data_IF_410529123582
#
_entry.id   IF_410529123582
#
_cell.length_a   1.000
_cell.length_b   1.000
_cell.length_c   1.000
_cell.angle_alpha   90.00
_cell.angle_beta   90.00
_cell.angle_gamma   90.00
#
_symmetry.space_group_name_H-M   'P 1'
#
loop_
_entity.id
_entity.type
_entity.pdbx_description
1 polymer ?
#
# COMPACT_ATOMS: atom_id res chain seq x y z
N UNK A 1 -13.96 40.09 55.17
CA UNK A 1 -14.71 38.46 54.36
C UNK A 1 -13.22 37.69 54.46
N UNK A 2 -13.20 36.88 55.23
CA UNK A 2 -12.38 35.13 55.24
C UNK A 2 -11.42 34.97 54.19
N UNK A 3 -10.57 35.00 54.34
CA UNK A 3 -9.17 34.37 53.67
C UNK A 3 -9.52 32.73 54.02
N UNK A 4 -9.59 31.70 53.21
CA UNK A 4 -9.34 30.30 53.72
C UNK A 4 -8.41 29.79 52.43
N UNK A 5 -7.06 29.73 53.50
CA UNK A 5 -5.92 29.04 53.36
C UNK A 5 -6.02 27.32 52.76
N UNK A 6 -5.76 27.11 51.75
CA UNK A 6 -5.77 25.42 51.61
C UNK A 6 -4.46 25.13 51.54
N UNK A 7 -4.66 23.58 52.18
CA UNK A 7 -3.61 23.23 52.72
C UNK A 7 -2.72 22.29 51.98
N UNK A 8 -1.69 22.14 51.74
CA UNK A 8 -0.65 21.47 50.43
C UNK A 8 -1.44 19.74 51.13
N UNK A 9 -2.20 18.99 50.16
CA UNK A 9 -2.54 17.45 50.36
C UNK A 9 -0.86 16.25 50.44
N UNK A 10 -0.25 15.30 50.96
CA UNK A 10 0.51 14.87 51.18
C UNK A 10 0.42 13.69 50.33
N UNK A 11 0.84 13.44 49.59
CA UNK A 11 0.79 12.35 48.10
C UNK A 11 1.75 11.33 49.33
N UNK A 12 1.77 9.98 49.28
CA UNK A 12 2.16 9.19 49.34
C UNK A 12 3.16 8.74 48.19
N UNK A 13 4.17 8.04 48.97
CA UNK A 13 5.56 7.22 47.71
C UNK A 13 4.81 5.74 47.82
N UNK A 14 4.26 5.55 46.31
CA UNK A 14 3.93 4.30 45.91
C UNK A 14 5.37 3.19 45.73
N UNK A 15 5.88 2.19 46.15
CA UNK A 15 7.10 1.34 45.96
C UNK A 15 7.21 1.32 44.31
N UNK A 16 8.46 1.65 43.55
CA UNK A 16 9.02 1.04 42.32
C UNK A 16 9.12 -0.73 43.00
N UNK A 17 7.96 -1.20 42.28
CA UNK A 17 8.28 -2.43 41.85
C UNK A 17 8.88 -2.77 40.41
N UNK A 18 10.19 -3.78 40.86
CA UNK A 18 11.35 -3.57 39.82
C UNK A 18 10.76 -5.15 39.41
N UNK A 19 9.95 -5.12 38.42
CA UNK A 19 9.57 -5.99 37.23
C UNK A 19 10.93 -6.44 36.33
N UNK A 20 11.48 -7.88 36.80
CA UNK A 20 12.14 -8.59 35.62
C UNK A 20 11.43 -8.72 34.47
N UNK A 21 11.91 -8.18 33.41
CA UNK A 21 11.78 -8.60 32.15
C UNK A 21 12.66 -9.40 32.06
N UNK A 22 11.99 -11.23 32.18
CA UNK A 22 12.07 -11.97 31.46
C UNK A 22 12.21 -12.14 30.05
N UNK A 23 12.56 -11.96 29.37
CA UNK A 23 12.74 -12.05 27.92
C UNK A 23 12.78 -13.90 27.74
N UNK A 24 11.80 -14.26 27.38
CA UNK A 24 11.42 -15.60 26.97
C UNK A 24 11.88 -15.55 25.46
N UNK A 25 13.05 -16.13 24.96
CA UNK A 25 13.84 -16.79 23.99
C UNK A 25 12.63 -18.09 23.49
N UNK A 26 11.71 -17.88 23.30
CA UNK A 26 10.69 -18.87 22.73
C UNK A 26 11.41 -18.88 21.26
N UNK A 27 12.15 -19.76 20.35
CA UNK A 27 12.73 -19.97 19.02
C UNK A 27 11.15 -20.36 18.64
N UNK A 28 10.02 -19.49 18.02
CA UNK A 28 9.05 -19.88 16.68
C UNK A 28 9.68 -20.88 15.81
N UNK A 29 9.53 -22.21 15.80
CA UNK A 29 9.93 -22.95 14.80
C UNK A 29 9.08 -22.33 13.59
N UNK A 30 10.52 -22.72 12.25
CA UNK A 30 9.83 -22.04 11.20
C UNK A 30 8.42 -22.63 10.83
N UNK A 31 7.47 -22.38 10.46
CA UNK A 31 6.07 -22.82 9.68
C UNK A 31 6.61 -23.84 8.62
N UNK A 32 6.64 -25.51 8.84
CA UNK A 32 6.95 -26.03 7.89
C UNK A 32 5.54 -26.18 7.20
N UNK A 33 6.11 -25.43 6.05
CA UNK A 33 4.94 -25.08 4.60
C UNK A 33 4.77 -26.73 4.94
N UNK A 34 3.89 -27.32 3.92
CA UNK A 34 3.32 -28.67 3.48
C UNK A 34 4.14 -28.33 2.31
N UNK A 35 5.60 -29.01 1.41
CA UNK A 35 5.42 -28.60 0.15
C UNK A 35 4.63 -28.90 -1.01
N UNK A 36 3.94 -27.88 -1.17
CA UNK A 36 3.00 -27.55 -2.39
C UNK A 36 3.47 -27.36 -3.13
N UNK A 37 3.68 -28.85 -3.84
CA UNK A 37 4.07 -29.39 -5.66
C UNK A 37 2.70 -28.71 -6.56
N UNK A 38 2.98 -27.55 -7.03
CA UNK A 38 1.92 -26.70 -7.82
C UNK A 38 1.99 -28.14 -9.22
N UNK A 39 1.29 -29.00 -8.98
CA UNK A 39 0.94 -30.02 -9.79
C UNK A 39 0.20 -28.83 -10.89
N UNK A 40 -0.22 -28.76 -12.09
CA UNK A 40 -0.12 -28.34 -12.86
C UNK A 40 -1.66 -28.93 -13.49
N UNK A 41 -2.92 -28.24 -12.87
CA UNK A 41 -4.31 -29.01 -13.20
C UNK A 41 -4.37 -28.73 -14.85
N UNK A 42 -4.50 -29.30 -15.79
CA UNK A 42 -4.67 -29.28 -17.08
C UNK A 42 -6.27 -29.95 -16.82
N UNK A 43 -6.89 -28.66 -16.47
CA UNK A 43 -8.57 -28.74 -16.65
C UNK A 43 -8.93 -28.81 -17.91
N UNK A 44 -9.47 -29.82 -18.80
CA UNK A 44 -9.98 -29.54 -20.10
C UNK A 44 -11.57 -29.24 -19.59
N UNK A 45 -11.96 -28.19 -20.46
CA UNK A 45 -13.64 -27.51 -20.17
C UNK A 45 -13.95 -28.71 -20.75
N UNK A 46 -14.96 -29.05 -19.41
CA UNK A 46 -16.86 -29.26 -19.95
C UNK A 46 -17.04 -28.20 -20.16
N UNK A 47 -18.35 -28.45 -21.37
CA UNK A 47 -19.08 -27.33 -21.88
C UNK A 47 -19.93 -27.00 -20.85
N UNK A 48 -20.45 -26.03 -20.62
CA UNK A 48 -22.09 -25.91 -20.35
C UNK A 48 -22.25 -24.20 -20.56
N UNK A 49 -22.20 -23.95 -21.79
CA UNK A 49 -22.65 -22.92 -22.66
C UNK A 49 -23.93 -21.94 -22.67
N UNK A 50 -23.87 -21.09 -21.70
CA UNK A 50 -25.43 -19.85 -21.82
C UNK A 50 -24.37 -18.81 -23.40
N UNK A 51 -25.34 -19.20 -24.26
CA UNK A 51 -25.38 -17.97 -24.80
C UNK A 51 -25.75 -16.87 -25.12
N UNK A 52 -24.78 -15.89 -24.59
CA UNK A 52 -25.45 -14.32 -23.99
C UNK A 52 -24.56 -13.68 -25.59
N UNK A 53 -25.01 -13.09 -26.54
CA UNK A 53 -24.07 -12.60 -27.63
C UNK A 53 -23.31 -12.25 -27.44
N UNK A 54 -22.53 -11.48 -28.60
CA UNK A 54 -21.17 -10.98 -28.36
C UNK A 54 -21.48 -9.31 -28.86
N UNK A 55 -21.33 -8.93 -27.21
CA UNK A 55 -21.66 -7.24 -27.43
C UNK A 55 -19.61 -7.16 -27.86
N UNK A 56 -19.71 -5.71 -28.64
CA UNK A 56 -18.51 -5.42 -29.32
C UNK A 56 -17.51 -5.47 -28.45
N UNK A 57 -16.02 -6.20 -28.30
CA UNK A 57 -15.05 -6.09 -27.91
C UNK A 57 -14.44 -5.06 -28.80
N UNK A 58 -13.76 -4.11 -26.98
CA UNK A 58 -13.08 -2.92 -26.81
C UNK A 58 -11.95 -3.95 -26.51
N UNK A 59 -11.20 -4.21 -28.14
CA UNK A 59 -9.55 -4.46 -27.84
C UNK A 59 -8.91 -3.51 -27.32
N UNK A 60 -8.45 -3.37 -26.39
CA UNK A 60 -7.86 -2.03 -25.51
C UNK A 60 -6.25 -2.20 -26.39
N UNK A 61 -6.33 -1.60 -26.79
CA UNK A 61 -5.07 -1.33 -27.63
C UNK A 61 -3.86 -1.15 -26.80
N UNK A 62 -3.16 -2.25 -25.98
CA UNK A 62 -2.44 -2.10 -25.19
C UNK A 62 -0.81 -1.73 -26.16
N UNK A 63 -1.03 -0.86 -26.41
CA UNK A 63 0.60 0.16 -27.56
C UNK A 63 1.32 0.59 -26.25
N UNK A 64 1.79 -0.26 -25.71
CA UNK A 64 3.06 -0.40 -24.80
C UNK A 64 4.41 -0.81 -25.80
N UNK A 65 5.12 -0.39 -25.91
CA UNK A 65 6.47 -0.86 -26.60
C UNK A 65 6.87 -2.78 -26.29
N UNK A 66 6.45 -3.22 -27.13
CA UNK A 66 6.41 -4.78 -26.85
C UNK A 66 8.03 -5.18 -26.94
N UNK A 67 9.01 -4.23 -27.33
CA UNK A 67 10.40 -5.11 -27.91
C UNK A 67 11.32 -5.26 -26.81
N UNK A 68 11.05 -5.67 -25.67
CA UNK A 68 11.87 -6.20 -24.37
C UNK A 68 10.99 -7.44 -23.65
N UNK A 69 10.47 -8.28 -24.28
CA UNK A 69 9.29 -9.04 -23.32
C UNK A 69 10.64 -9.95 -22.74
N UNK A 70 10.95 -9.88 -21.90
CA UNK A 70 12.07 -11.03 -21.33
C UNK A 70 11.35 -12.48 -21.20
N UNK A 71 11.61 -13.35 -21.45
CA UNK A 71 11.16 -14.95 -20.90
C UNK A 71 10.63 -14.83 -20.09
N UNK A 72 8.95 -15.77 -20.28
CA UNK A 72 8.22 -15.65 -18.79
C UNK A 72 8.70 -16.23 -17.17
N UNK A 73 10.06 -17.04 -18.27
CA UNK A 73 10.17 -17.81 -16.55
C UNK A 73 11.42 -16.62 -16.28
N UNK A 74 12.19 -15.59 -16.68
CA UNK A 74 12.78 -14.73 -16.11
C UNK A 74 11.84 -13.44 -15.01
N UNK A 75 10.30 -13.74 -15.50
CA UNK A 75 9.54 -12.70 -14.69
C UNK A 75 9.29 -13.32 -13.47
N UNK A 76 10.04 -14.61 -12.97
CA UNK A 76 9.46 -15.33 -11.55
C UNK A 76 10.51 -15.33 -10.83
N UNK A 77 11.63 -15.13 -10.90
CA UNK A 77 13.07 -15.20 -10.35
C UNK A 77 13.38 -14.68 -9.27
N UNK A 78 12.53 -13.57 -8.98
CA UNK A 78 12.33 -12.51 -7.71
C UNK A 78 11.26 -12.26 -6.78
N UNK A 79 10.86 -13.03 -6.02
CA UNK A 79 10.20 -12.63 -5.13
C UNK A 79 10.02 -11.15 -3.90
N UNK A 80 8.96 -11.29 -3.87
CA UNK A 80 8.46 -9.66 -2.88
C UNK A 80 7.55 -9.74 -2.01
N UNK A 81 7.18 -9.25 -0.85
CA UNK A 81 6.17 -9.55 -0.13
C UNK A 81 5.68 -8.46 -0.09
N UNK A 82 4.30 -8.56 -0.47
CA UNK A 82 3.18 -7.66 -0.03
C UNK A 82 2.49 -7.25 1.43
N UNK A 83 2.71 -6.49 2.02
CA UNK A 83 2.49 -6.16 3.56
C UNK A 83 0.88 -5.17 3.60
N UNK A 84 0.16 -5.35 3.65
CA UNK A 84 -0.98 -4.87 4.17
C UNK A 84 -2.23 -4.96 4.92
N UNK A 85 -3.16 -4.13 5.37
CA UNK A 85 -4.08 -4.28 6.21
C UNK A 85 -3.74 -2.92 7.22
N UNK A 86 -4.35 -2.89 8.33
CA UNK A 86 -4.17 -1.62 8.75
C UNK A 86 -3.14 -2.07 9.89
N UNK A 87 -2.52 -2.94 10.31
CA UNK A 87 -1.61 -3.46 11.12
C UNK A 87 -0.23 -4.14 10.32
N UNK A 88 -0.68 -3.78 8.83
CA UNK A 88 0.18 -4.63 8.35
C UNK A 88 0.52 -5.53 8.71
N UNK A 89 -0.03 -7.17 8.87
CA UNK A 89 0.14 -7.91 9.64
C UNK A 89 0.16 -8.74 8.13
N UNK A 90 -0.86 -9.21 7.66
CA UNK A 90 -1.59 -9.57 6.31
C UNK A 90 -0.16 -9.62 5.26
N UNK A 91 0.02 -10.84 5.10
CA UNK A 91 1.11 -10.65 3.70
C UNK A 91 0.72 -11.83 2.52
N UNK A 92 1.27 -11.31 1.78
CA UNK A 92 0.93 -11.80 0.02
C UNK A 92 2.42 -11.89 -0.63
N UNK A 93 2.90 -13.09 -1.15
CA UNK A 93 4.21 -13.14 -1.86
C UNK A 93 3.74 -12.75 -3.68
N UNK A 94 4.30 -11.94 -4.11
CA UNK A 94 4.26 -12.13 -5.88
C UNK A 94 5.98 -11.98 -6.27
N UNK A 95 5.72 -12.07 -7.57
CA UNK A 95 7.08 -11.59 -8.28
C UNK A 95 7.36 -10.52 -8.49
N UNK A 96 8.68 -9.69 -8.15
CA UNK A 96 9.02 -8.63 -8.61
C UNK A 96 8.28 -8.24 -10.39
N UNK A 97 9.40 -8.72 -10.81
CA UNK A 97 9.65 -8.27 -12.38
C UNK A 97 8.46 -8.33 -12.72
N UNK A 98 6.87 -9.27 -12.20
CA UNK A 98 5.29 -9.11 -12.61
C UNK A 98 4.90 -7.78 -12.36
N UNK A 99 5.14 -7.68 -10.94
CA UNK A 99 4.72 -6.49 -10.46
C UNK A 99 5.47 -4.70 -11.39
N UNK A 100 6.93 -4.72 -11.74
CA UNK A 100 7.35 -3.79 -12.41
C UNK A 100 7.10 -3.84 -13.78
N UNK A 101 6.42 -4.91 -14.66
CA UNK A 101 5.98 -4.98 -15.91
C UNK A 101 4.55 -4.22 -15.67
N UNK A 102 3.85 -4.45 -15.17
CA UNK A 102 2.30 -3.25 -14.92
C UNK A 102 2.42 -2.11 -14.11
N UNK A 103 3.60 -1.93 -13.51
CA UNK A 103 3.78 -0.78 -12.61
C UNK A 103 4.75 0.12 -12.85
N UNK A 104 4.48 1.35 -13.47
CA UNK A 104 6.23 2.18 -14.06
C UNK A 104 6.51 2.77 -12.28
N UNK A 105 5.59 2.59 -11.42
CA UNK A 105 5.87 3.19 -9.96
C UNK A 105 6.60 2.31 -8.98
N UNK A 106 6.50 0.99 -9.26
CA UNK A 106 7.38 0.00 -8.56
C UNK A 106 8.75 -0.54 -9.73
N UNK A 107 8.15 -0.20 -10.74
CA UNK A 107 9.98 -0.21 -11.76
C UNK A 107 10.65 0.71 -11.41
N UNK A 108 10.49 1.98 -11.36
CA UNK A 108 10.88 3.47 -10.96
C UNK A 108 11.68 3.04 -9.53
N UNK A 109 10.58 2.61 -8.36
CA UNK A 109 10.86 2.50 -6.91
C UNK A 109 12.06 0.67 -7.15
N UNK A 110 12.14 0.15 -7.21
CA UNK A 110 12.64 -1.14 -7.36
C UNK A 110 14.08 -0.91 -8.26
N UNK A 111 14.31 -0.01 -9.26
CA UNK A 111 15.37 0.75 -10.01
C UNK A 111 16.00 1.87 -8.79
N UNK A 112 15.68 2.41 -8.24
CA UNK A 112 16.39 3.25 -7.18
C UNK A 112 16.58 2.48 -5.82
N UNK A 113 16.52 1.29 -5.91
CA UNK A 113 16.55 0.78 -4.08
C UNK A 113 17.94 -0.27 -4.77
N UNK A 114 18.14 -0.22 -6.43
CA UNK A 114 19.59 -1.71 -5.85
C UNK A 114 20.38 -1.62 -5.40
N UNK A 115 20.90 -0.51 -5.41
CA UNK A 115 22.33 -0.60 -4.28
C UNK A 115 21.85 -0.68 -2.75
N UNK A 116 20.73 -0.06 -2.22
CA UNK A 116 20.50 -0.34 -0.90
C UNK A 116 20.18 -1.98 -0.83
N UNK A 117 19.33 -2.69 -1.50
CA UNK A 117 19.38 -4.03 -1.12
C UNK A 117 20.69 -4.63 -1.77
N UNK A 118 21.65 -4.52 -2.59
CA UNK A 118 23.23 -5.29 -2.20
C UNK A 118 23.54 -4.75 -0.84
N UNK A 119 23.35 -3.45 -0.37
CA UNK A 119 23.43 -3.86 1.04
C UNK A 119 22.98 -4.21 2.08
N UNK A 120 21.82 -4.24 1.91
CA UNK A 120 20.87 -5.48 2.69
C UNK A 120 21.14 -6.69 3.15
N UNK A 121 21.35 -6.78 1.82
CA UNK A 121 22.20 -8.67 0.78
C UNK A 121 23.13 -8.82 1.67
N UNK A 122 24.33 -7.92 1.64
CA UNK A 122 25.65 -7.86 2.28
C UNK A 122 25.29 -8.03 3.83
N UNK A 123 24.78 -7.40 4.64
CA UNK A 123 24.55 -7.12 5.63
C UNK A 123 24.02 -8.46 6.42
N UNK A 124 22.73 -8.79 5.31
CA UNK A 124 22.14 -9.67 6.23
C UNK A 124 22.75 -11.53 5.87
N UNK A 125 24.05 -11.34 5.34
CA UNK A 125 25.08 -12.53 4.83
C UNK A 125 25.97 -12.47 5.86
N UNK A 126 26.51 -11.25 6.60
CA UNK A 126 27.56 -10.89 7.17
C UNK A 126 26.71 -11.74 8.85
N UNK A 127 25.43 -11.38 8.97
CA UNK A 127 24.94 -11.86 10.11
C UNK A 127 24.49 -13.02 9.88
N UNK A 128 24.02 -13.82 9.04
CA UNK A 128 23.88 -15.07 8.93
C UNK A 128 25.02 -15.96 9.04
N UNK A 129 26.16 -15.96 8.62
CA UNK A 129 27.79 -16.44 8.77
C UNK A 129 27.71 -16.20 10.27
N UNK A 130 27.62 -14.92 10.94
CA UNK A 130 28.17 -15.38 12.33
C UNK A 130 26.95 -15.99 13.01
N UNK A 131 25.60 -15.94 12.67
CA UNK A 131 24.30 -16.65 13.49
C UNK A 131 25.19 -18.82 13.14
N UNK A 132 25.56 -18.89 12.48
CA UNK A 132 25.56 -20.28 11.90
C UNK A 132 26.87 -20.46 12.54
N UNK A 133 27.98 -19.74 12.63
CA UNK A 133 28.76 -20.13 13.62
C UNK A 133 28.20 -20.62 15.05
N UNK A 134 27.60 -19.91 15.07
CA UNK A 134 27.15 -19.42 16.77
C UNK A 134 26.18 -21.29 17.14
N UNK A 135 25.35 -21.04 16.16
CA UNK A 135 24.56 -22.61 16.07
C UNK A 135 25.80 -23.32 16.10
N UNK A 136 26.50 -23.61 15.23
CA UNK A 136 27.23 -25.06 15.40
C UNK A 136 27.94 -25.31 16.76
N UNK A 137 28.36 -23.78 17.07
CA UNK A 137 29.27 -24.14 18.40
C UNK A 137 28.11 -24.52 20.01
N UNK A 138 26.41 -24.24 19.41
CA UNK A 138 25.61 -24.87 20.64
C UNK A 138 25.46 -26.48 20.37
N UNK A 139 25.25 -27.03 18.93
CA UNK A 139 25.00 -28.07 18.61
C UNK A 139 26.15 -29.21 18.92
N UNK A 140 27.60 -29.01 18.65
CA UNK A 140 28.52 -30.05 18.94
C UNK A 140 29.27 -30.35 20.45
N UNK A 141 28.63 -31.12 21.02
CA UNK A 141 29.30 -31.10 22.61
C UNK A 141 30.28 -31.33 22.47
N UNK A 142 31.32 -31.61 21.47
CA UNK A 142 32.87 -31.77 21.23
C UNK A 142 33.35 -30.52 20.63
N UNK A 143 33.10 -29.24 21.00
CA UNK A 143 32.59 -28.13 20.64
C UNK A 143 34.71 -27.80 19.97
N UNK A 144 35.18 -27.71 19.08
CA UNK A 144 36.80 -27.19 18.82
C UNK A 144 36.44 -25.64 18.76
N UNK A 145 36.93 -25.56 19.84
CA UNK A 145 37.07 -23.58 20.18
C UNK A 145 37.69 -23.23 19.40
N UNK A 146 38.97 -23.83 18.92
CA UNK A 146 40.14 -23.50 18.20
C UNK A 146 39.98 -22.68 16.76
N UNK A 147 39.41 -24.39 16.27
CA UNK A 147 38.28 -24.35 14.90
C UNK A 147 37.47 -23.07 14.55
N UNK A 148 36.78 -23.13 15.77
CA UNK A 148 35.53 -21.98 15.61
C UNK A 148 36.47 -20.60 15.54
N UNK A 149 36.82 -20.40 16.90
CA UNK A 149 37.73 -19.11 16.75
C UNK A 149 38.33 -18.35 15.34
N UNK A 150 39.21 -19.61 14.68
CA UNK A 150 39.59 -19.32 13.20
C UNK A 150 38.70 -18.69 12.26
N UNK A 151 37.37 -19.06 12.92
CA UNK A 151 36.52 -19.08 11.12
C UNK A 151 35.59 -17.76 11.52
N UNK A 152 35.43 -17.84 13.13
CA UNK A 152 35.46 -16.27 13.86
C UNK A 152 35.96 -15.24 13.57
N UNK A 153 37.27 -14.91 13.80
CA UNK A 153 38.17 -13.88 13.46
C UNK A 153 38.24 -13.16 12.12
N UNK A 154 38.14 -14.08 10.60
CA UNK A 154 37.75 -13.14 9.32
C UNK A 154 36.41 -12.51 9.47
N UNK A 155 35.68 -13.40 10.50
CA UNK A 155 33.88 -12.30 10.45
C UNK A 155 34.05 -11.18 11.07
N UNK A 156 34.85 -11.30 12.24
CA UNK A 156 34.84 -9.80 12.93
C UNK A 156 35.39 -9.01 12.57
N UNK A 157 36.66 -9.39 11.66
CA UNK A 157 37.59 -8.13 10.83
C UNK A 157 36.46 -7.92 9.62
N UNK A 158 35.96 -8.53 8.84
CA UNK A 158 35.34 -8.11 7.96
C UNK A 158 33.99 -7.60 8.22
N UNK A 159 33.40 -8.02 9.38
CA UNK A 159 31.79 -6.60 10.19
C UNK A 159 32.64 -5.24 10.21
N UNK A 160 34.10 -5.60 11.27
CA UNK A 160 34.65 -4.18 11.35
C UNK A 160 34.71 -3.29 10.42
N UNK A 161 35.36 -3.77 9.11
CA UNK A 161 36.12 -3.14 8.28
C UNK A 161 34.96 -2.50 7.19
N UNK A 162 34.23 -3.50 6.68
CA UNK A 162 33.42 -3.32 5.73
C UNK A 162 31.99 -3.68 5.90
N UNK A 163 31.40 -3.38 6.79
CA UNK A 163 29.99 -3.29 7.07
C UNK A 163 28.90 -2.24 6.33
N UNK A 164 28.15 -2.55 5.76
CA UNK A 164 27.78 -1.57 4.48
C UNK A 164 27.24 -0.51 5.01
N UNK A 165 26.31 -0.54 6.43
CA UNK A 165 25.93 0.60 7.00
C UNK A 165 26.73 1.55 7.81
N UNK A 166 27.05 2.89 7.28
CA UNK A 166 28.24 3.71 8.36
C UNK A 166 27.79 3.67 10.03
N UNK A 167 26.63 4.28 9.85
CA UNK A 167 26.35 4.05 11.41
C UNK A 167 26.38 2.79 12.40
N UNK A 168 25.63 2.14 11.65
CA UNK A 168 25.30 0.78 12.30
C UNK A 168 27.42 0.07 12.34
N UNK A 169 27.84 -0.10 11.35
CA UNK A 169 29.25 -0.12 11.30
C UNK A 169 30.01 1.04 12.50
N UNK A 170 29.94 1.75 12.89
CA UNK A 170 30.74 2.59 13.57
C UNK A 170 29.87 2.22 15.33
N UNK A 171 28.87 2.07 15.44
CA UNK A 171 28.49 1.57 16.45
C UNK A 171 29.33 -0.11 16.92
N UNK A 172 28.91 -1.12 15.73
CA UNK A 172 29.59 -2.10 15.65
C UNK A 172 30.89 -2.04 15.88
N UNK A 173 31.94 -1.53 15.28
CA UNK A 173 33.50 -1.37 15.92
C UNK A 173 33.30 -1.19 16.80
N UNK A 174 32.73 0.11 17.70
CA UNK A 174 32.83 0.74 19.49
C UNK A 174 32.56 -1.17 20.07
N UNK A 175 31.14 -1.42 19.75
CA UNK A 175 31.06 -2.52 20.35
C UNK A 175 31.76 -3.67 20.70
N UNK A 176 32.94 -3.90 19.44
CA UNK A 176 33.60 -4.91 19.07
C UNK A 176 34.79 -4.41 19.95
N UNK A 177 35.21 -3.30 19.87
CA UNK A 177 36.69 -2.71 20.67
C UNK A 177 36.44 -2.84 22.53
N UNK A 178 35.29 -2.91 22.70
CA UNK A 178 34.69 -2.74 24.26
C UNK A 178 34.87 -3.80 24.52
N UNK A 179 34.04 -4.65 23.45
CA UNK A 179 34.10 -6.59 23.45
C UNK A 179 35.62 -6.59 24.05
N UNK A 180 36.51 -6.78 23.10
CA UNK A 180 37.82 -6.87 23.11
C UNK A 180 38.89 -6.51 24.52
N UNK A 181 38.40 -5.35 24.88
CA UNK A 181 38.88 -4.66 26.23
C UNK A 181 38.90 -5.02 27.18
N UNK A 182 37.34 -5.20 27.31
CA UNK A 182 36.63 -6.04 28.32
C UNK A 182 37.52 -7.71 28.81
N UNK A 183 37.31 -8.22 27.20
CA UNK A 183 38.22 -9.75 27.79
C UNK A 183 39.76 -9.63 27.92
N UNK A 184 40.21 -8.92 27.48
CA UNK A 184 41.47 -8.39 27.75
C UNK A 184 41.86 -7.75 29.32
N UNK A 185 40.78 -7.29 29.94
CA UNK A 185 40.75 -6.41 31.10
C UNK A 185 40.22 -8.57 32.24
N UNK A 186 39.70 -8.82 31.64
CA UNK A 186 39.52 -10.39 32.52
C UNK A 186 41.09 -11.63 32.01
N UNK A 187 41.77 -11.08 31.34
CA UNK A 187 43.00 -12.08 31.19
C UNK A 187 42.71 -12.99 30.45
N UNK A 188 41.79 -13.28 29.60
CA UNK A 188 41.69 -13.85 28.13
C UNK A 188 42.23 -13.87 27.35
N UNK A 189 43.77 -13.58 26.88
CA UNK A 189 44.29 -13.12 26.13
C UNK A 189 45.86 -14.67 26.13
N UNK A 190 46.38 -14.91 24.46
CA UNK A 190 47.28 -15.46 24.40
C UNK A 190 48.67 -15.33 24.24
N UNK A 191 48.76 -13.98 24.38
CA UNK A 191 50.10 -13.63 24.55
C UNK A 191 50.82 -13.80 26.32
N UNK A 192 52.03 -13.55 26.34
CA UNK A 192 52.88 -13.54 28.20
C UNK A 192 53.13 -12.29 28.50
N UNK A 193 52.66 -10.80 27.46
CA UNK A 193 52.49 -9.94 28.33
C UNK A 193 51.91 -9.32 29.38
N UNK A 194 51.92 -8.50 30.21
CA UNK A 194 51.33 -8.33 31.09
C UNK A 194 50.05 -7.09 30.81
N UNK A 195 49.35 -7.99 31.23
CA UNK A 195 47.63 -7.26 31.29
C UNK A 195 47.68 -5.98 31.36
N UNK A 196 48.32 -5.17 31.91
CA UNK A 196 47.97 -3.73 32.30
C UNK A 196 49.01 -2.75 30.92
N UNK A 197 49.89 -4.07 30.79
CA UNK A 197 51.04 -2.98 29.27
C UNK A 197 49.78 -3.21 28.22
N UNK A 198 49.45 -4.68 27.94
CA UNK A 198 48.55 -5.15 26.71
C UNK A 198 47.04 -3.96 27.21
N UNK A 199 46.66 -3.44 28.25
CA UNK A 199 45.31 -2.64 27.93
C UNK A 199 45.82 -1.37 27.77
N UNK A 200 47.09 -1.02 27.57
CA UNK A 200 47.73 0.51 27.25
C UNK A 200 48.04 0.58 25.69
N UNK A 201 48.09 -0.83 25.10
CA UNK A 201 48.69 -0.91 23.89
C UNK A 201 47.75 -1.07 22.48
N UNK A 202 46.44 -1.79 23.17
CA UNK A 202 45.53 -2.32 22.75
C UNK A 202 44.87 -1.54 21.94
N UNK A 203 44.80 -0.16 22.34
CA UNK A 203 43.80 1.24 21.53
C UNK A 203 44.57 1.29 20.25
N UNK A 204 46.16 1.76 20.33
CA UNK A 204 46.58 1.68 19.30
C UNK A 204 46.60 0.73 18.11
N UNK A 205 46.53 -0.54 18.45
CA UNK A 205 46.43 -1.66 17.48
C UNK A 205 45.43 -1.71 16.88
N UNK A 206 46.00 -2.08 15.44
CA UNK A 206 44.83 -2.77 14.42
C UNK A 206 44.16 -3.89 14.78
N UNK A 207 42.89 -4.03 14.37
CA UNK A 207 41.77 -5.03 14.30
C UNK A 207 42.06 -6.06 14.06
N UNK A 208 43.04 -6.53 13.23
CA UNK A 208 43.41 -8.12 13.48
C UNK A 208 44.48 -8.11 14.13
N UNK A 209 45.35 -7.62 14.90
CA UNK A 209 46.32 -7.85 15.74
C UNK A 209 45.80 -7.62 17.71
N UNK A 210 44.64 -7.09 17.11
CA UNK A 210 43.87 -7.05 18.67
C UNK A 210 43.19 -8.37 19.26
N UNK A 211 42.31 -8.73 17.52
CA UNK A 211 41.89 -9.68 17.77
C UNK A 211 42.22 -10.90 17.66
N UNK A 212 44.07 -11.01 17.14
CA UNK A 212 44.86 -12.59 17.53
C UNK A 212 45.49 -12.69 18.66
N UNK A 213 45.77 -11.71 19.66
CA UNK A 213 46.05 -11.92 21.17
C UNK A 213 44.75 -12.09 22.07
N UNK A 214 43.55 -12.45 21.51
CA UNK A 214 43.18 -13.16 22.30
C UNK A 214 42.67 -14.44 22.08
N UNK A 215 42.27 -15.36 23.31
CA UNK A 215 42.04 -16.78 23.50
C UNK A 215 40.85 -17.25 22.76
N UNK A 216 40.53 -18.76 22.22
CA UNK A 216 39.28 -18.87 21.29
C UNK A 216 38.33 -18.45 22.19
N UNK A 217 37.95 -18.64 23.25
CA UNK A 217 36.83 -18.29 23.87
C UNK A 217 36.27 -17.39 24.27
N UNK A 218 37.41 -16.26 24.15
CA UNK A 218 37.49 -14.60 23.86
C UNK A 218 37.09 -14.15 22.73
N UNK A 219 37.46 -14.62 21.79
CA UNK A 219 37.16 -14.34 20.53
C UNK A 219 35.84 -14.58 20.15
N UNK A 220 35.26 -15.89 20.65
CA UNK A 220 33.47 -16.37 20.71
C UNK A 220 33.13 -15.57 21.06
N UNK A 221 33.21 -15.21 22.22
CA UNK A 221 32.85 -13.69 23.23
C UNK A 221 32.48 -12.85 22.37
N UNK A 222 33.34 -12.06 21.86
CA UNK A 222 33.63 -11.07 21.04
C UNK A 222 32.33 -11.18 19.62
N UNK A 223 32.30 -12.19 19.34
CA UNK A 223 31.53 -12.68 18.03
C UNK A 223 29.97 -13.19 18.03
N UNK A 224 29.89 -13.04 19.68
CA UNK A 224 28.70 -13.45 20.40
C UNK A 224 28.05 -11.86 20.75
N UNK A 225 28.78 -11.43 21.29
CA UNK A 225 28.60 -9.58 21.32
C UNK A 225 27.87 -8.96 19.76
N UNK A 226 29.01 -8.61 19.02
CA UNK A 226 28.84 -8.83 17.52
C UNK A 226 27.49 -9.45 17.38
N UNK A 227 27.42 -10.16 17.13
CA UNK A 227 25.60 -11.11 16.48
C UNK A 227 24.40 -10.33 17.41
N UNK A 228 25.07 -9.77 18.80
CA UNK A 228 23.36 -9.62 19.25
C UNK A 228 23.32 -7.69 18.47
N UNK A 229 24.53 -7.11 18.40
CA UNK A 229 24.80 -6.04 17.73
C UNK A 229 23.43 -6.01 16.12
N UNK A 230 24.28 -7.24 15.52
CA UNK A 230 23.76 -7.00 14.28
C UNK A 230 22.14 -7.36 14.09
N UNK A 231 22.16 -7.86 15.44
CA UNK A 231 20.35 -8.37 15.21
C UNK A 231 19.63 -6.73 15.30
N UNK A 232 20.15 -5.92 16.32
CA UNK A 232 19.63 -5.07 17.14
C UNK A 232 19.66 -4.05 15.81
N UNK A 233 20.96 -3.91 15.16
CA UNK A 233 20.69 -3.07 14.01
C UNK A 233 19.56 -3.98 12.90
N UNK A 234 19.86 -4.72 12.67
CA UNK A 234 18.60 -5.21 11.56
C UNK A 234 16.63 -5.06 12.04
N UNK A 235 16.87 -5.23 13.70
CA UNK A 235 15.24 -4.98 14.08
C UNK A 235 15.17 -2.99 13.91
N UNK A 236 16.38 -2.38 14.05
CA UNK A 236 16.02 -0.61 13.91
C UNK A 236 15.92 -0.39 12.18
N UNK A 237 16.36 -1.22 11.47
CA UNK A 237 16.19 -1.34 10.13
C UNK A 237 14.45 -1.55 9.64
N UNK A 238 14.86 -2.85 9.64
CA UNK A 238 13.21 -3.22 10.04
C UNK A 238 12.06 -2.66 10.25
N UNK A 239 12.37 -1.82 11.35
CA UNK A 239 10.81 -0.76 11.96
C UNK A 239 10.82 0.68 11.04
N UNK A 240 12.24 0.74 10.93
CA UNK A 240 12.57 2.04 10.04
C UNK A 240 11.85 1.81 8.67
N UNK A 241 11.61 0.42 8.33
CA UNK A 241 11.21 0.30 6.40
C UNK A 241 9.65 -0.01 6.86
N UNK A 242 9.31 0.18 8.22
CA UNK A 242 7.53 0.42 8.16
C UNK A 242 7.07 1.71 7.65
N UNK A 243 7.72 2.78 7.38
CA UNK A 243 7.43 4.16 6.99
C UNK A 243 7.97 4.86 5.65
N UNK A 244 9.30 3.85 5.73
CA UNK A 244 10.20 4.22 4.51
C UNK A 244 9.76 3.14 3.13
N UNK A 245 9.51 3.33 2.40
CA UNK A 245 8.78 2.87 1.04
C UNK A 245 10.32 2.12 0.48
N UNK A 246 11.33 2.99 0.57
CA UNK A 246 12.80 2.56 -0.19
C UNK A 246 13.03 1.52 0.25
N UNK A 247 13.65 1.45 1.85
CA UNK A 247 14.16 0.83 2.93
C UNK A 247 13.32 -0.50 2.59
N UNK A 248 11.58 -0.46 2.65
CA UNK A 248 10.82 -1.92 2.47
C UNK A 248 11.61 -2.74 1.66
N UNK A 249 11.21 -1.62 0.18
CA UNK A 249 11.28 -2.43 -1.43
C UNK A 249 12.81 -2.98 -1.49
N UNK A 250 13.78 -2.06 -0.96
CA UNK A 250 15.31 -2.38 -0.78
C UNK A 250 15.48 -4.26 0.08
N UNK A 251 14.05 -3.87 1.17
CA UNK A 251 13.93 -5.38 1.79
C UNK A 251 13.52 -6.62 1.25
N UNK A 252 13.36 -6.37 0.02
CA UNK A 252 11.90 -7.11 -0.13
C UNK A 252 10.76 -7.20 -0.41
N UNK A 253 10.23 -5.79 0.45
CA UNK A 253 8.55 -5.51 0.92
C UNK A 253 8.00 -4.51 0.36
N UNK A 254 6.73 -4.38 -0.15
CA UNK A 254 5.99 -3.55 -0.77
C UNK A 254 4.83 -3.16 0.58
N UNK A 255 4.71 -1.52 0.87
CA UNK A 255 3.83 -1.66 2.00
C UNK A 255 2.56 -1.44 1.32
N UNK A 256 1.21 -1.68 1.59
CA UNK A 256 0.08 -1.28 1.37
C UNK A 256 -0.95 -0.79 2.46
N UNK A 257 -1.18 -0.06 3.34
CA UNK A 257 -1.65 0.30 4.30
C UNK A 257 -3.10 0.51 3.87
N UNK A 258 -4.07 -0.04 4.70
CA UNK A 258 -5.62 0.24 4.31
C UNK A 258 -6.24 -0.31 3.22
N UNK A 259 -5.21 -1.36 2.98
CA UNK A 259 -6.47 -2.25 1.81
C UNK A 259 -6.74 -3.53 2.26
N UNK A 260 -7.24 -3.68 2.44
CA UNK A 260 -7.76 -5.42 2.63
C UNK A 260 -7.71 -6.76 1.91
N UNK A 261 -7.63 -7.56 2.38
CA UNK A 261 -7.14 -8.90 2.27
C UNK A 261 -7.66 -9.38 0.48
N UNK A 262 -8.94 -8.89 0.16
CA UNK A 262 -9.83 -9.03 -0.84
C UNK A 262 -9.38 -8.36 -1.91
N UNK A 263 -8.96 -6.88 -1.76
CA UNK A 263 -8.45 -5.94 -2.87
C UNK A 263 -7.30 -6.43 -3.38
N UNK A 264 -6.21 -6.92 -2.25
CA UNK A 264 -5.36 -7.52 -2.87
C UNK A 264 -5.02 -8.73 -3.49
N UNK A 265 -5.58 -9.93 -3.20
CA UNK A 265 -6.07 -10.53 -3.67
C UNK A 265 -6.10 -10.97 -5.32
N UNK A 266 -7.31 -9.88 -5.69
CA UNK A 266 -7.88 -9.45 -6.98
C UNK A 266 -6.73 -9.08 -7.63
N UNK A 267 -5.89 -7.61 -6.84
CA UNK A 267 -4.83 -7.30 -7.58
C UNK A 267 -3.56 -8.41 -8.00
N UNK A 268 -3.32 -9.21 -7.14
CA UNK A 268 -2.92 -10.84 -7.25
C UNK A 268 -3.16 -11.75 -8.79
N UNK A 269 -4.44 -11.98 -8.53
CA UNK A 269 -4.90 -12.82 -9.63
C UNK A 269 -5.32 -11.90 -10.75
N UNK A 270 -5.19 -10.57 -11.06
CA UNK A 270 -5.16 -9.60 -12.33
C UNK A 270 -3.88 -9.82 -12.66
N UNK A 271 -3.13 -9.38 -11.98
CA UNK A 271 -1.23 -9.87 -12.22
C UNK A 271 -0.68 -11.09 -13.19
N UNK A 272 -0.94 -12.59 -12.25
CA UNK A 272 -0.84 -13.50 -13.02
C UNK A 272 -1.50 -14.16 -13.83
N UNK A 273 -2.61 -13.18 -14.45
CA UNK A 273 -3.80 -14.05 -15.03
C UNK A 273 -3.73 -13.60 -16.35
N UNK A 274 -3.91 -12.38 -16.23
CA UNK A 274 -4.26 -11.05 -16.72
C UNK A 274 -5.49 -10.88 -17.32
N UNK A 275 -6.08 -9.41 -17.68
CA UNK A 275 -7.40 -9.63 -18.27
C UNK A 275 -8.73 -10.04 -17.97
N UNK A 276 -8.99 -10.73 -16.10
CA UNK A 276 -10.16 -10.91 -16.02
C UNK A 276 -10.00 -10.45 -14.86
N UNK A 277 -10.81 -9.25 -14.15
CA UNK A 277 -10.89 -8.18 -13.23
C UNK A 277 -12.03 -9.31 -12.44
N UNK A 278 -11.62 -9.40 -10.93
CA UNK A 278 -11.82 -9.91 -10.25
C UNK A 278 -12.90 -9.20 -9.17
N UNK A 279 -14.18 -9.44 -8.61
CA UNK A 279 -14.74 -8.40 -7.90
C UNK A 279 -16.07 -9.04 -7.23
N UNK A 280 -16.26 -8.41 -5.77
CA UNK A 280 -17.23 -9.16 -5.23
C UNK A 280 -18.58 -7.70 -5.28
N UNK A 281 -18.23 -6.53 -5.34
CA UNK A 281 -18.93 -5.64 -4.81
C UNK A 281 -18.41 -4.40 -5.54
N UNK A 282 -19.10 -3.28 -5.67
CA UNK A 282 -18.50 -2.21 -5.86
C UNK A 282 -17.48 -1.12 -5.79
N UNK A 283 -17.59 -1.45 -4.08
CA UNK A 283 -16.91 -1.16 -3.07
C UNK A 283 -15.53 -1.74 -3.39
N UNK A 284 -15.53 -2.98 -3.38
CA UNK A 284 -14.25 -3.60 -3.62
C UNK A 284 -13.62 -3.10 -4.91
N UNK A 285 -14.48 -3.04 -6.15
CA UNK A 285 -14.00 -2.19 -7.59
C UNK A 285 -13.46 -1.30 -7.53
N UNK A 286 -14.08 -0.01 -6.46
CA UNK A 286 -13.39 1.24 -5.95
C UNK A 286 -11.92 1.21 -5.42
N UNK A 287 -12.13 0.31 -4.34
CA UNK A 287 -10.74 0.45 -3.39
C UNK A 287 -9.43 -0.68 -4.48
N UNK A 288 -9.91 -1.26 -5.38
CA UNK A 288 -9.14 -2.23 -6.41
C UNK A 288 -8.60 -1.18 -7.40
N UNK A 289 -9.22 -0.25 -7.72
CA UNK A 289 -8.92 1.32 -8.83
C UNK A 289 -7.87 1.86 -7.90
N UNK A 290 -7.96 2.31 -6.59
CA UNK A 290 -7.20 3.51 -5.74
C UNK A 290 -6.12 2.40 -5.65
N UNK A 291 -5.77 1.00 -5.27
CA UNK A 291 -5.01 0.02 -5.66
C UNK A 291 -4.20 0.53 -6.72
N UNK A 292 -4.71 -0.16 -7.82
CA UNK A 292 -4.08 0.47 -9.16
C UNK A 292 -3.24 1.48 -9.13
N UNK A 293 -4.02 2.61 -9.27
CA UNK A 293 -3.36 3.92 -9.10
C UNK A 293 -2.29 4.53 -8.40
N UNK A 294 -2.56 3.84 -6.94
CA UNK A 294 -1.36 4.18 -5.94
C UNK A 294 0.04 3.45 -6.38
N UNK A 295 -0.32 1.79 -6.90
CA UNK A 295 0.82 1.17 -7.58
C UNK A 295 1.16 2.26 -8.81
N UNK A 296 0.72 2.97 -9.56
CA UNK A 296 0.62 3.68 -10.90
C UNK A 296 0.61 2.16 -11.89
N UNK A 297 -0.02 1.28 -11.94
CA UNK A 297 -0.59 0.43 -12.55
C UNK A 297 -1.94 0.77 -13.35
N UNK A 298 -1.66 1.43 -14.74
CA UNK A 298 -2.62 2.68 -15.13
C UNK A 298 -3.34 1.33 -16.24
N UNK A 299 -3.32 0.60 -16.41
CA UNK A 299 -4.04 -0.66 -17.88
C UNK A 299 -5.19 -0.95 -16.15
N UNK A 300 -4.91 -1.74 -15.15
CA UNK A 300 -6.31 -2.16 -14.08
C UNK A 300 -6.49 -0.74 -13.91
N UNK A 301 -6.03 0.46 -13.52
CA UNK A 301 -6.82 1.44 -12.85
C UNK A 301 -8.39 1.93 -14.03
N UNK A 302 -7.77 1.82 -15.32
CA UNK A 302 -8.67 2.37 -16.34
C UNK A 302 -9.63 1.58 -16.29
N UNK A 303 -9.29 0.49 -16.28
CA UNK A 303 -10.20 -1.21 -16.35
C UNK A 303 -11.48 -1.05 -15.41
N UNK A 304 -10.72 -0.86 -13.92
CA UNK A 304 -11.82 -0.27 -13.28
C UNK A 304 -12.83 0.74 -12.98
N UNK A 305 -12.06 1.96 -13.74
CA UNK A 305 -12.79 2.75 -13.81
C UNK A 305 -13.84 2.95 -14.59
N UNK A 306 -13.29 2.26 -15.84
CA UNK A 306 -14.60 1.90 -17.24
C UNK A 306 -15.76 1.45 -16.82
N UNK A 307 -15.26 -0.04 -16.06
CA UNK A 307 -16.22 -0.86 -15.46
C UNK A 307 -17.14 -0.20 -13.72
N UNK A 308 -16.65 0.41 -13.80
CA UNK A 308 -17.83 1.50 -12.40
C UNK A 308 -18.86 2.72 -13.51
N UNK A 309 -17.82 3.33 -14.22
CA UNK A 309 -18.82 4.23 -14.88
C UNK A 309 -19.51 3.79 -15.52
N UNK A 310 -19.30 2.68 -16.41
CA UNK A 310 -20.37 1.99 -17.54
C UNK A 310 -21.48 1.11 -16.64
N UNK A 311 -21.10 0.45 -15.35
CA UNK A 311 -22.51 -0.07 -14.49
C UNK A 311 -23.35 1.28 -13.82
N UNK A 312 -22.47 2.38 -13.42
CA UNK A 312 -23.09 2.91 -13.17
C UNK A 312 -24.05 3.99 -14.01
N UNK A 313 -23.60 4.23 -15.20
CA UNK A 313 -24.54 4.88 -16.52
C UNK A 313 -25.28 4.06 -16.86
N UNK A 314 -25.37 2.77 -16.59
CA UNK A 314 -26.52 1.95 -17.15
C UNK A 314 -27.28 1.61 -16.18
N UNK A 315 -26.93 1.94 -14.72
CA UNK A 315 -28.62 1.75 -13.77
C UNK A 315 -28.80 3.22 -13.18
N UNK A 316 -28.29 4.27 -13.52
CA UNK A 316 -29.02 5.47 -13.81
C UNK A 316 -29.86 5.36 -14.38
N UNK A 317 -29.63 4.94 -15.83
CA UNK A 317 -30.42 5.38 -17.03
C UNK A 317 -31.40 4.38 -17.29
N UNK A 318 -31.44 3.16 -16.37
CA UNK A 318 -32.21 2.04 -16.52
C UNK A 318 -33.36 2.83 -15.44
N UNK A 319 -32.66 3.27 -13.76
CA UNK A 319 -33.87 3.64 -13.36
C UNK A 319 -34.41 4.63 -13.66
N UNK A 320 -34.24 5.79 -14.49
CA UNK A 320 -34.24 6.71 -14.74
C UNK A 320 -35.75 6.62 -15.75
N UNK A 321 -35.50 5.55 -16.98
CA UNK A 321 -36.82 4.64 -17.61
C UNK A 321 -37.69 4.11 -17.31
N UNK A 322 -37.60 3.93 -15.60
CA UNK A 322 -38.36 3.32 -15.03
C UNK A 322 -39.11 4.53 -14.14
N UNK A 323 -38.81 5.34 -14.58
CA UNK A 323 -38.92 6.54 -13.51
C UNK A 323 -39.08 7.32 -12.25
N UNK A 324 -38.24 6.22 -11.79
CA UNK A 324 -37.77 6.76 -10.29
C UNK A 324 -36.63 7.90 -10.38
N UNK A 325 -36.38 8.79 -9.13
CA UNK A 325 -36.01 9.83 -9.08
C UNK A 325 -34.50 8.91 -8.41
N UNK A 326 -33.52 10.00 -8.80
CA UNK A 326 -31.78 9.95 -8.38
C UNK A 326 -31.42 9.50 -7.04
N UNK A 327 -32.70 10.44 -6.22
CA UNK A 327 -32.75 9.79 -4.77
C UNK A 327 -33.41 8.18 -4.34
N UNK A 328 -33.98 7.92 -5.33
CA UNK A 328 -34.68 6.14 -4.98
C UNK A 328 -33.45 6.19 -4.91
N UNK A 329 -32.62 5.77 -6.38
CA UNK A 329 -31.46 5.43 -7.52
C UNK A 329 -29.94 5.22 -5.83
N UNK A 330 -30.10 6.83 -5.43
CA UNK A 330 -28.62 6.55 -4.29
C UNK A 330 -29.09 6.14 -2.96
N UNK A 331 -30.29 5.40 -2.84
CA UNK A 331 -30.73 4.78 -1.70
C UNK A 331 -30.96 6.00 -0.31
N UNK A 332 -30.29 7.09 -0.35
CA UNK A 332 -30.97 8.54 0.02
C UNK A 332 -32.25 8.64 0.83
N UNK A 333 -32.54 7.95 1.92
CA UNK A 333 -33.97 8.70 2.24
C UNK A 333 -34.82 7.02 2.36
N UNK A 334 -34.41 5.94 1.36
CA UNK A 334 -35.50 5.32 1.83
C UNK A 334 -35.61 4.21 3.27
N UNK A 335 -36.09 4.96 4.05
CA UNK A 335 -36.57 4.00 5.77
C UNK A 335 -37.74 2.89 5.31
N UNK A 336 -37.63 2.35 3.77
CA UNK A 336 -38.60 1.55 2.73
C UNK A 336 -37.84 -0.35 3.77
N UNK A 337 -36.85 -0.17 3.93
CA UNK A 337 -36.21 -1.67 5.17
C UNK A 337 -36.67 -2.11 5.97
N UNK A 338 -37.73 -1.19 6.85
CA UNK A 338 -38.22 -1.74 7.76
C UNK A 338 -39.90 -2.31 7.44
N UNK A 339 -40.61 -2.75 6.32
CA UNK A 339 -41.79 -2.79 5.89
C UNK A 339 -41.79 -4.34 5.59
N UNK A 340 -40.53 -5.34 5.35
CA UNK A 340 -40.36 -6.46 4.72
C UNK A 340 -39.57 -7.63 5.38
N UNK A 341 -39.70 -7.19 6.31
CA UNK A 341 -39.35 -8.28 7.78
C UNK A 341 -37.80 -8.92 6.73
N UNK A 342 -37.24 -9.13 5.55
CA UNK A 342 -36.02 -9.72 5.25
C UNK A 342 -35.08 -8.67 5.49
N UNK A 343 -33.86 -9.12 6.70
CA UNK A 343 -32.74 -8.29 6.75
C UNK A 343 -31.71 -8.84 4.99
N UNK A 344 -31.86 -8.67 4.08
CA UNK A 344 -31.23 -7.87 3.05
C UNK A 344 -30.21 -7.14 3.28
N UNK A 345 -28.85 -7.30 3.42
CA UNK A 345 -27.83 -6.00 3.84
C UNK A 345 -28.41 -5.32 2.61
N UNK A 346 -28.47 -4.57 2.22
CA UNK A 346 -28.34 -3.56 0.74
C UNK A 346 -26.82 -3.60 0.72
N UNK A 347 -27.06 -4.38 -1.05
CA UNK A 347 -25.91 -4.25 -1.52
C UNK A 347 -25.50 -2.86 -2.44
N UNK A 348 -24.48 -2.64 -1.77
CA UNK A 348 -24.01 -1.16 -2.21
C UNK A 348 -24.04 -1.00 -3.38
N UNK A 349 -24.68 -0.17 -4.13
CA UNK A 349 -25.27 -0.55 -5.84
C UNK A 349 -23.56 0.43 -6.21
N UNK A 350 -23.49 0.23 -7.35
CA UNK A 350 -22.47 0.81 -8.64
C UNK A 350 -22.43 2.30 -7.70
N UNK A 351 -23.28 2.83 -8.04
CA UNK A 351 -23.71 4.46 -8.47
C UNK A 351 -23.59 4.76 -6.82
N UNK A 352 -23.91 4.21 -6.05
CA UNK A 352 -24.40 4.61 -4.33
C UNK A 352 -22.71 4.91 -3.98
N UNK A 353 -21.73 3.48 -4.48
CA UNK A 353 -20.43 4.13 -3.96
C UNK A 353 -19.93 4.83 -4.88
N UNK A 354 -20.05 5.23 -5.81
CA UNK A 354 -19.08 6.34 -6.85
C UNK A 354 -19.71 7.74 -6.04
N UNK A 355 -20.82 7.75 -6.10
CA UNK A 355 -21.20 9.38 -5.25
C UNK A 355 -20.90 9.77 -4.12
N UNK A 356 -21.11 8.33 -3.52
CA UNK A 356 -20.25 8.68 -1.95
C UNK A 356 -18.86 8.44 -1.75
N UNK A 357 -17.68 8.11 -2.87
CA UNK A 357 -16.57 8.04 -2.48
C UNK A 357 -15.92 9.66 -3.69
N UNK A 358 -16.81 9.84 -4.68
CA UNK A 358 -16.80 11.28 -4.89
C UNK A 358 -16.80 12.47 -4.17
N UNK A 359 -17.81 12.49 -3.71
CA UNK A 359 -18.72 13.68 -2.62
C UNK A 359 -17.53 13.48 -1.51
N UNK A 360 -16.71 12.73 -1.16
CA UNK A 360 -16.28 12.71 0.10
C UNK A 360 -14.86 12.88 0.27
N UNK A 361 -14.19 12.14 -0.98
CA UNK A 361 -13.04 12.35 -1.03
C UNK A 361 -12.07 13.16 -1.75
N UNK A 362 -10.65 13.37 -0.94
CA UNK A 362 -10.19 14.85 -0.86
C UNK A 362 -9.66 14.92 -2.56
N UNK A 363 -9.58 13.92 -3.23
CA UNK A 363 -8.85 13.61 -4.69
C UNK A 363 -9.35 12.68 -5.71
N UNK A 364 -11.07 12.99 -5.93
CA UNK A 364 -11.67 12.02 -6.79
C UNK A 364 -11.31 11.74 -8.23
N UNK A 365 -11.54 10.87 -8.73
CA UNK A 365 -10.99 10.54 -10.49
C UNK A 365 -11.91 11.27 -10.97
N UNK A 366 -11.08 12.22 -12.52
CA UNK A 366 -12.23 13.39 -13.05
C UNK A 366 -13.23 12.91 -13.49
N UNK A 367 -13.11 11.72 -14.07
CA UNK A 367 -14.08 10.65 -15.24
C UNK A 367 -15.54 10.83 -14.10
N UNK A 368 -15.32 10.21 -12.59
CA UNK A 368 -16.34 9.97 -12.22
C UNK A 368 -16.45 11.12 -11.42
N UNK A 369 -15.87 12.01 -11.49
CA UNK A 369 -16.59 13.69 -10.89
C UNK A 369 -17.09 13.91 -12.09
N UNK A 370 -16.85 14.15 -13.27
CA UNK A 370 -17.48 14.28 -14.71
C UNK A 370 -19.37 13.69 -14.22
N UNK A 371 -19.45 12.37 -14.68
CA UNK A 371 -20.45 11.17 -14.24
C UNK A 371 -21.25 12.23 -13.39
N UNK A 372 -20.94 12.40 -12.28
CA UNK A 372 -21.18 12.77 -11.00
C UNK A 372 -22.25 13.82 -10.61
N UNK A 373 -21.37 14.99 -11.26
CA UNK A 373 -21.60 16.21 -11.51
C UNK A 373 -22.45 16.51 -12.79
N UNK A 374 -22.80 16.02 -13.76
CA UNK A 374 -23.89 15.32 -14.68
C UNK A 374 -24.48 15.31 -14.79
N UNK A 375 -25.07 14.20 -13.47
CA UNK A 375 -26.04 13.29 -13.58
C UNK A 375 -26.80 14.24 -12.38
N UNK A 376 -26.18 15.09 -11.49
CA UNK A 376 -26.88 15.52 -10.55
C UNK A 376 -27.46 16.69 -10.95
N UNK A 377 -26.83 17.63 -11.91
CA UNK A 377 -27.24 18.98 -12.49
C UNK A 377 -28.34 18.55 -13.25
N UNK A 378 -27.73 17.63 -14.19
CA UNK A 378 -29.22 16.45 -14.67
C UNK A 378 -30.82 16.30 -13.54
N UNK A 379 -30.99 15.69 -12.35
CA UNK A 379 -32.07 15.04 -11.95
C UNK A 379 -31.80 15.91 -10.65
N UNK A 380 -30.83 16.81 -10.11
CA UNK A 380 -31.33 17.57 -9.21
C UNK A 380 -32.46 17.86 -8.86
N UNK A 381 -32.93 17.41 -7.35
CA UNK A 381 -34.48 18.00 -6.85
C UNK A 381 -33.71 18.84 -5.13
N UNK A 382 -34.54 19.61 -4.74
CA UNK A 382 -34.47 20.39 -3.94
C UNK A 382 -34.49 19.67 -3.00
N UNK A 383 -34.70 18.33 -2.76
CA UNK A 383 -34.85 16.99 -1.11
C UNK A 383 -33.26 16.51 -1.98
N UNK A 384 -32.67 16.15 -2.62
CA UNK A 384 -31.78 15.43 -2.97
C UNK A 384 -30.63 16.71 -2.49
N UNK A 385 -30.85 17.76 -3.33
CA UNK A 385 -29.67 18.82 -2.40
C UNK A 385 -29.66 18.70 -0.82
N UNK A 386 -30.61 18.82 -0.23
CA UNK A 386 -30.63 18.83 1.33
C UNK A 386 -29.52 17.88 1.80
N UNK A 387 -29.76 16.52 1.24
CA UNK A 387 -29.21 15.16 1.53
C UNK A 387 -27.46 15.17 1.50
N UNK A 388 -27.21 15.54 -0.34
CA UNK A 388 -25.89 16.13 -0.51
C UNK A 388 -24.77 17.09 -0.38
N UNK A 389 -25.54 18.51 0.01
CA UNK A 389 -24.98 19.76 0.29
C UNK A 389 -24.12 18.95 1.10
N UNK A 390 -24.55 18.86 2.80
CA UNK A 390 -23.35 18.56 4.12
C UNK A 390 -21.99 17.38 3.59
N UNK A 391 -22.80 16.38 2.52
CA UNK A 391 -21.38 14.84 2.27
C UNK A 391 -20.44 15.90 1.17
N UNK A 392 -20.86 17.22 0.32
CA UNK A 392 -20.05 17.55 -0.45
C UNK A 392 -19.01 18.48 -0.38
N UNK A 393 -17.36 18.11 -0.61
CA UNK A 393 -16.26 19.03 -0.85
C UNK A 393 -16.31 19.95 -1.20
N UNK A 394 -16.03 21.32 -0.97
CA UNK A 394 -16.20 22.42 -1.46
C UNK A 394 -15.54 22.60 -3.26
N UNK A 395 -14.35 22.02 -3.04
CA UNK A 395 -14.51 21.55 -4.75
C UNK A 395 -15.44 20.70 -5.61
N UNK A 396 -16.03 20.13 -5.22
CA UNK A 396 -17.03 19.47 -6.00
C UNK A 396 -18.10 20.14 -5.93
N UNK A 397 -18.62 20.98 -4.66
CA UNK A 397 -19.84 22.25 -5.21
C UNK A 397 -19.61 22.94 -5.98
N UNK A 398 -18.18 23.80 -6.31
CA UNK A 398 -18.26 24.45 -7.56
C UNK A 398 -18.34 24.30 -8.55
N UNK A 399 -17.94 23.01 -9.02
CA UNK A 399 -17.94 22.16 -10.43
C UNK A 399 -19.49 22.02 -10.48
N UNK A 400 -20.59 21.29 -9.25
CA UNK A 400 -21.65 21.46 -9.74
C UNK A 400 -22.60 22.30 -9.90
N UNK A 401 -22.24 23.84 -9.25
CA UNK A 401 -22.75 25.01 -9.54
C UNK A 401 -22.41 25.67 -11.20
N UNK A 402 -21.09 24.94 -11.75
CA UNK A 402 -20.74 25.42 -13.01
C UNK A 402 -21.18 24.33 -13.98
N UNK A 403 -21.38 23.30 -13.48
CA UNK A 403 -22.46 22.04 -13.98
C UNK A 403 -23.78 23.23 -14.87
N UNK A 404 -24.51 23.33 -13.11
CA UNK A 404 -25.78 23.95 -12.98
C UNK A 404 -25.78 25.16 -14.17
N UNK A 405 -24.75 25.78 -14.47
CA UNK A 405 -25.08 26.99 -14.73
C UNK A 405 -24.86 26.84 -16.02
N UNK A 406 -24.05 26.30 -16.60
CA UNK A 406 -23.63 25.42 -17.92
C UNK A 406 -25.40 25.16 -18.89
N UNK A 407 -25.98 24.16 -17.59
CA UNK A 407 -27.22 23.18 -18.42
C UNK A 407 -28.08 24.25 -18.30
N UNK A 408 -28.55 25.52 -17.36
CA UNK A 408 -29.48 26.03 -17.91
C UNK A 408 -29.31 27.38 -18.97
N UNK A 409 -27.90 27.53 -19.16
CA UNK A 409 -27.36 28.46 -20.60
C UNK A 409 -27.61 27.70 -21.94
N UNK A 410 -27.73 26.60 -21.71
CA UNK A 410 -28.57 25.11 -22.83
C UNK A 410 -29.93 25.26 -22.64
N UNK A 411 -30.57 25.21 -21.88
CA UNK A 411 -31.65 25.37 -21.95
C UNK A 411 -32.56 26.38 -22.22
N UNK A 412 -31.86 27.32 -22.07
CA UNK A 412 -32.56 28.95 -22.17
C UNK A 412 -32.18 28.73 -24.13
N UNK A 413 -31.13 28.47 -24.54
CA UNK A 413 -30.50 28.22 -25.90
C UNK A 413 -31.71 27.70 -26.69
N UNK A 414 -32.07 26.83 -26.32
CA UNK A 414 -32.66 25.52 -27.00
C UNK A 414 -34.33 26.71 -26.60
N UNK A 415 -34.83 26.88 -25.81
CA UNK A 415 -36.22 27.64 -25.44
C UNK A 415 -36.22 28.62 -26.66
N UNK A 416 -35.06 29.04 -26.92
CA UNK A 416 -35.16 30.19 -27.69
C UNK A 416 -34.91 29.58 -29.04
N UNK A 417 -34.22 28.34 -29.90
CA UNK A 417 -34.38 27.82 -30.37
C UNK A 417 -35.96 27.56 -30.71
N UNK A 418 -36.73 26.65 -30.04
CA UNK A 418 -38.02 26.29 -30.35
C UNK A 418 -38.96 27.63 -30.52
N UNK A 419 -38.70 28.48 -29.64
CA UNK A 419 -39.88 29.85 -30.16
C UNK A 419 -39.39 30.89 -31.17
N UNK A 420 -38.00 30.58 -31.98
CA UNK A 420 -37.73 30.81 -33.36
C UNK A 420 -38.38 29.95 -34.35
N UNK A 421 -38.40 28.83 -33.82
CA UNK A 421 -39.00 27.76 -35.14
C UNK A 421 -40.47 28.04 -34.77
N UNK A 422 -41.21 27.97 -33.73
CA UNK A 422 -42.67 28.01 -33.48
C UNK A 422 -43.19 29.70 -34.59
N UNK A 423 -42.39 30.10 -34.48
CA UNK A 423 -42.47 31.89 -35.01
C UNK A 423 -42.11 31.92 -36.41
N UNK A 424 -41.36 31.34 -37.13
CA UNK A 424 -41.50 30.57 -38.00
C UNK A 424 -42.47 29.78 -39.32
N UNK A 425 -43.08 28.76 -38.06
CA UNK A 425 -44.11 27.70 -38.55
C UNK A 425 -45.27 28.19 -38.98
N UNK A 426 -45.81 29.88 -38.24
CA UNK A 426 -47.02 30.44 -38.38
C UNK A 426 -47.12 30.72 -40.04
N UNK A 427 -48.42 29.97 -40.49
CA UNK A 427 -49.01 30.29 -42.30
C UNK A 427 -48.63 31.62 -42.69
N UNK A 428 -48.12 32.04 -43.47
CA UNK A 428 -48.42 33.47 -43.65
C UNK A 428 -49.34 34.38 -43.62
N UNK A 429 -50.77 33.82 -43.96
CA UNK A 429 -51.88 34.40 -43.54
C UNK A 429 -52.09 34.86 -42.29
N UNK A 430 -51.35 34.62 -41.05
CA UNK A 430 -51.39 34.98 -39.72
C UNK A 430 -50.37 36.38 -39.77
N UNK A 431 -49.15 36.30 -40.33
CA UNK A 431 -48.32 37.50 -40.16
C UNK A 431 -48.74 38.71 -40.75
N UNK A 432 -49.87 38.93 -42.00
CA UNK A 432 -50.46 39.42 -42.28
C UNK A 432 -51.42 40.62 -42.06
N UNK A 433 -51.99 39.52 -40.63
CA UNK A 433 -52.90 40.60 -40.55
C UNK A 433 -52.09 41.32 -39.06
N UNK A 434 -51.55 40.68 -38.48
CA UNK A 434 -50.55 41.00 -37.14
C UNK A 434 -50.36 43.05 -37.47
N UNK A 435 -49.53 42.80 -38.93
CA UNK A 435 -48.73 43.91 -39.69
C UNK A 435 -49.61 45.03 -39.87
N UNK A 436 -51.53 45.00 -40.62
CA UNK A 436 -52.28 45.65 -39.97
C UNK A 436 -52.81 46.26 -38.77
N UNK A 437 -52.76 45.81 -37.32
CA UNK A 437 -52.82 46.34 -36.75
C UNK A 437 -52.21 47.47 -35.59
N UNK A 438 -50.76 47.49 -36.32
CA UNK A 438 -49.63 48.58 -35.55
C UNK A 438 -49.53 49.83 -36.30
N UNK A 439 -50.14 50.32 -37.35
CA UNK A 439 -49.92 51.57 -37.57
C UNK A 439 -51.18 52.51 -37.68
N UNK A 440 -52.03 52.75 -36.37
CA UNK A 440 -52.73 53.43 -35.80
C UNK A 440 -52.87 53.53 -34.97
N UNK A 441 -51.98 54.61 -34.36
CA UNK A 441 -52.44 55.81 -33.04
C UNK A 441 -50.85 56.22 -33.06
N UNK A 442 -50.54 56.97 -33.60
CA UNK A 442 -49.55 58.83 -33.52
C UNK A 442 -50.34 59.87 -34.12
N UNK A 443 -51.35 60.48 -33.74
CA UNK A 443 -52.22 61.85 -34.07
C UNK A 443 -51.51 62.62 -32.57
#
# INVERSE_FOLDING_TARGET
MTYQASTPSTIPRSRESTAVLESSDHGTPAPSYPDVTMTPLMMTPAASVREGEPGDDVRLSLGGNINKLKPFHSLMDTEITLEFGDDLKEKRVVHEELLRSHSSAAAELFDKVKLLRERYSNADKMRKDLKELMIAQALNGTFDERAASKKALPLIIGVYEHYPFKVHRDRGQQSIDEAITEQVRRGHVTSAQTKTQLLKDIKDMDIRTRANVLNPSAILAVAKSLLTHLRSAKDIESRAALTNQAKAAAQGRYILPGFEPRVIGSLVQWLYFGARLSFDDAEHLYMLHLLAARLGISALAELCLCTLSSDAESEIRSAISRGLSLQQVLDFGSNQAEQNGVQAKPRDTSTQVIFTHVLTDAKPHERLVSLVTTTVAEHLDQSLWVTLAPLMNHSISMRLIQAMVDRQQVKSEQLDQLQRQHESALPEKKRARLSQHGTMELK
#
